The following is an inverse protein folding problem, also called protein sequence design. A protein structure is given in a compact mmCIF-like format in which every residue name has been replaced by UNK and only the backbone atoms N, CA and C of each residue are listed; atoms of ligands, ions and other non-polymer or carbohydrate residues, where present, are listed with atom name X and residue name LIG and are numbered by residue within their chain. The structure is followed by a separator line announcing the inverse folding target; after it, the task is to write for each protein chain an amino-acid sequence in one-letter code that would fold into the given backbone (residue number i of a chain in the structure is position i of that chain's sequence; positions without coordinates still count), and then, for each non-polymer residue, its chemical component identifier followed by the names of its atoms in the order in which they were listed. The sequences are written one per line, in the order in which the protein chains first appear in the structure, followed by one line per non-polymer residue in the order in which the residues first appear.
data_IF_147555187395
#
_entry.id   IF_147555187395
#
_cell.length_a   1.000
_cell.length_b   1.000
_cell.length_c   1.000
_cell.angle_alpha   90.00
_cell.angle_beta   90.00
_cell.angle_gamma   90.00
#
_symmetry.space_group_name_H-M   'P 1'
#
loop_
_entity.id
_entity.type
_entity.pdbx_description
1 polymer ?
#
# COMPACT_ATOMS: atom_id res chain seq x y z
N UNK A 1 -29.50 10.37 -9.55
CA UNK A 1 -27.75 9.85 -9.68
C UNK A 1 -26.95 10.77 -8.91
N UNK A 2 -26.48 10.87 -8.20
CA UNK A 2 -25.23 11.82 -7.68
C UNK A 2 -23.76 11.28 -8.30
N UNK A 3 -23.16 11.61 -9.35
CA UNK A 3 -21.92 11.48 -9.67
C UNK A 3 -20.60 11.95 -8.76
N UNK A 4 -20.04 10.75 -7.95
CA UNK A 4 -19.11 10.39 -7.33
C UNK A 4 -17.83 11.22 -7.72
N UNK A 5 -17.33 12.42 -7.79
CA UNK A 5 -16.31 13.11 -8.45
C UNK A 5 -15.19 12.04 -7.14
N UNK A 6 -13.90 11.06 -8.27
CA UNK A 6 -12.83 10.60 -7.52
C UNK A 6 -12.30 12.16 -7.70
N UNK A 7 -11.34 12.00 -6.59
CA UNK A 7 -10.26 13.08 -6.18
C UNK A 7 -8.42 12.64 -6.38
N UNK A 8 -8.17 13.19 -7.30
CA UNK A 8 -6.70 12.68 -7.63
C UNK A 8 -5.88 12.91 -7.40
N UNK A 9 -4.91 12.71 -6.48
CA UNK A 9 -3.42 12.93 -5.50
C UNK A 9 -2.49 12.44 -5.87
N UNK A 10 -1.55 13.64 -6.53
CA UNK A 10 -0.36 13.06 -7.53
C UNK A 10 0.76 12.94 -5.65
N UNK A 11 1.30 12.50 -5.64
CA UNK A 11 2.76 12.46 -4.59
C UNK A 11 4.14 12.56 -4.79
N UNK A 12 4.63 13.09 -4.38
CA UNK A 12 6.46 13.78 -4.38
C UNK A 12 7.34 12.63 -3.79
N UNK A 13 8.47 12.33 -4.84
CA UNK A 13 8.80 11.32 -5.24
C UNK A 13 10.38 11.35 -4.23
N UNK A 14 10.33 12.46 -2.61
CA UNK A 14 11.70 12.31 -2.32
C UNK A 14 11.85 11.40 -1.10
N UNK A 15 10.92 10.54 -0.84
CA UNK A 15 11.13 9.63 0.54
C UNK A 15 11.50 8.54 1.00
N UNK A 16 12.44 8.18 0.07
CA UNK A 16 12.81 6.70 -0.09
C UNK A 16 14.23 6.11 0.68
N UNK A 17 15.39 7.67 1.25
CA UNK A 17 16.18 6.80 1.46
C UNK A 17 16.63 6.96 2.95
N UNK A 18 15.82 6.66 3.94
CA UNK A 18 15.69 6.66 4.85
C UNK A 18 15.41 4.92 5.89
N UNK A 19 15.19 3.73 5.02
CA UNK A 19 14.24 2.74 5.13
C UNK A 19 15.31 1.47 5.23
N UNK A 20 16.36 1.47 5.09
CA UNK A 20 17.46 0.69 4.66
C UNK A 20 18.37 -0.10 5.88
N UNK A 21 18.26 0.85 7.14
CA UNK A 21 19.17 0.63 8.40
C UNK A 21 18.06 -0.36 9.28
N UNK A 22 16.72 -0.31 9.20
CA UNK A 22 15.87 -0.84 10.43
C UNK A 22 15.82 -2.43 10.11
N UNK A 23 16.06 -2.89 8.86
CA UNK A 23 15.70 -4.04 8.54
C UNK A 23 16.64 -5.30 8.51
N UNK A 24 18.17 -4.62 8.81
CA UNK A 24 19.12 -5.14 9.39
C UNK A 24 19.02 -5.97 10.37
N UNK A 25 18.52 -5.19 11.67
CA UNK A 25 18.51 -6.00 13.09
C UNK A 25 17.13 -6.85 13.69
N UNK A 26 16.47 -7.45 12.37
CA UNK A 26 15.20 -8.50 13.21
C UNK A 26 15.54 -9.51 12.10
N UNK A 27 16.66 -10.47 11.88
CA UNK A 27 16.64 -11.69 10.83
C UNK A 27 15.52 -11.96 9.81
N UNK A 28 15.46 -10.51 9.33
CA UNK A 28 14.30 -10.64 8.36
C UNK A 28 15.35 -10.73 7.01
N UNK A 29 16.45 -10.52 6.54
CA UNK A 29 17.18 -10.76 5.69
C UNK A 29 17.11 -12.08 3.98
N UNK A 30 16.52 -12.82 5.11
CA UNK A 30 16.62 -13.94 4.08
C UNK A 30 15.20 -14.61 3.37
N UNK A 31 14.58 -12.75 3.10
CA UNK A 31 13.32 -13.01 2.52
C UNK A 31 13.85 -11.60 0.81
N UNK A 32 14.84 -11.30 1.09
CA UNK A 32 14.88 -9.96 -0.15
C UNK A 32 14.93 -10.68 -1.63
N UNK A 33 13.53 -10.88 -2.09
CA UNK A 33 13.42 -10.68 -3.30
C UNK A 33 14.34 -9.55 -3.96
N UNK A 34 15.09 -9.97 -5.14
CA UNK A 34 15.61 -8.14 -5.76
C UNK A 34 14.76 -7.43 -6.13
N UNK A 35 14.75 -6.09 -5.35
CA UNK A 35 14.57 -5.40 -5.29
C UNK A 35 14.83 -4.37 -6.69
N UNK A 36 14.11 -4.63 -7.52
CA UNK A 36 14.34 -3.93 -9.18
C UNK A 36 15.02 -2.74 -8.70
N UNK A 37 16.22 -2.17 -9.32
CA UNK A 37 16.50 -0.48 -9.34
C UNK A 37 15.53 0.37 -9.99
N UNK A 38 15.12 0.95 -9.11
CA UNK A 38 13.69 2.12 -9.77
C UNK A 38 15.05 2.84 -11.11
N UNK A 39 15.16 2.48 -12.31
CA UNK A 39 15.40 2.86 -13.46
C UNK A 39 14.35 4.40 -13.71
N UNK A 40 15.20 5.31 -14.19
CA UNK A 40 14.91 6.58 -14.43
C UNK A 40 13.21 7.05 -14.62
N UNK A 41 12.80 7.69 -13.33
CA UNK A 41 11.43 8.15 -13.57
C UNK A 41 10.95 9.31 -14.36
N UNK A 42 10.74 8.71 -15.47
CA UNK A 42 9.35 9.25 -16.33
C UNK A 42 8.16 9.29 -14.90
N UNK A 43 7.92 10.60 -15.57
CA UNK A 43 6.75 10.58 -14.19
C UNK A 43 5.71 10.19 -14.11
N UNK A 44 5.43 8.57 -13.65
CA UNK A 44 4.43 7.69 -13.58
C UNK A 44 3.75 7.86 -12.54
N UNK A 45 2.61 8.21 -13.46
CA UNK A 45 1.58 8.71 -12.70
C UNK A 45 0.73 7.84 -12.04
N UNK A 46 0.06 7.84 -10.71
CA UNK A 46 -0.29 7.02 -9.60
C UNK A 46 -2.17 7.27 -9.62
N UNK A 47 -2.49 5.70 -9.11
CA UNK A 47 -3.94 6.21 -8.96
C UNK A 47 -4.38 5.17 -7.73
N UNK A 48 -4.87 6.54 -7.15
CA UNK A 48 -6.03 5.38 -5.66
C UNK A 48 -7.53 5.82 -6.33
N UNK A 49 -7.40 4.02 -6.06
CA UNK A 49 -8.71 3.52 -5.77
C UNK A 49 -9.20 3.72 -4.52
N UNK A 50 -10.41 4.09 -5.15
CA UNK A 50 -11.40 3.72 -3.90
C UNK A 50 -12.94 3.58 -4.40
N UNK A 51 -13.22 2.54 -4.37
CA UNK A 51 -14.28 1.59 -5.06
C UNK A 51 -14.11 1.90 -6.81
N UNK A 52 -13.90 0.95 -6.80
CA UNK A 52 -13.72 0.67 -8.88
C UNK A 52 -15.39 0.68 -9.16
N UNK A 53 -15.36 2.17 -9.33
CA UNK A 53 -16.40 2.43 -10.55
C UNK A 53 -16.54 2.16 -12.07
N UNK A 54 -17.29 1.96 -12.82
CA UNK A 54 -16.91 2.13 -14.46
C UNK A 54 -15.99 3.25 -14.50
N UNK A 55 -14.94 4.11 -14.26
CA UNK A 55 -14.51 5.11 -14.47
C UNK A 55 -13.52 4.43 -15.41
N UNK A 56 -13.00 5.20 -16.47
CA UNK A 56 -12.18 5.00 -17.64
C UNK A 56 -10.96 5.50 -16.53
N UNK A 57 -9.38 4.59 -16.76
CA UNK A 57 -8.39 4.64 -16.24
C UNK A 57 -7.39 5.35 -17.18
N UNK A 58 -6.83 5.86 -16.57
CA UNK A 58 -6.20 7.05 -17.30
C UNK A 58 -4.69 5.88 -17.94
N UNK A 59 -4.45 6.51 -19.30
CA UNK A 59 -3.57 5.91 -20.08
C UNK A 59 -2.34 6.00 -19.62
N UNK A 60 -1.85 6.98 -18.59
CA UNK A 60 -0.32 6.82 -18.73
C UNK A 60 -0.18 6.58 -17.46
N UNK A 61 -0.90 5.96 -16.29
CA UNK A 61 -1.27 5.26 -15.15
C UNK A 61 0.16 3.82 -15.08
N UNK A 62 1.27 3.97 -13.87
CA UNK A 62 2.26 2.81 -13.70
C UNK A 62 1.72 2.20 -12.87
N UNK A 63 0.70 2.26 -12.15
CA UNK A 63 0.85 1.62 -10.72
C UNK A 63 -0.45 2.14 -10.27
N UNK A 64 -1.71 1.27 -9.48
CA UNK A 64 -2.67 1.32 -8.58
C UNK A 64 -2.41 1.35 -7.01
N UNK A 65 -2.74 2.18 -6.85
CA UNK A 65 -2.96 2.06 -5.13
C UNK A 65 -4.67 1.71 -4.50
N UNK A 66 -4.81 0.51 -3.71
CA UNK A 66 -5.59 0.51 -3.29
C UNK A 66 -6.02 0.26 -1.88
N UNK A 67 -6.75 1.14 -1.15
CA UNK A 67 -6.74 0.71 0.35
C UNK A 67 -6.67 2.50 0.30
N UNK A 68 -6.52 2.53 1.83
CA UNK A 68 -6.25 3.82 2.73
C UNK A 68 -5.47 3.60 4.05
N UNK A 69 -4.58 4.55 4.15
CA UNK A 69 -3.53 4.41 5.25
C UNK A 69 -4.00 4.92 6.14
N UNK A 70 -5.24 5.84 6.98
CA UNK A 70 -5.01 6.39 7.79
C UNK A 70 -6.75 6.16 8.83
N UNK A 71 -7.68 5.53 7.53
CA UNK A 71 -9.19 4.73 8.45
C UNK A 71 -8.98 3.70 8.71
N UNK A 72 -8.99 2.84 9.95
CA UNK A 72 -9.16 1.08 9.78
C UNK A 72 -10.33 0.62 9.37
N UNK A 73 -11.50 1.51 9.36
CA UNK A 73 -12.83 1.28 8.56
C UNK A 73 -12.84 1.42 7.24
N UNK A 74 -11.39 1.70 6.43
CA UNK A 74 -11.72 1.58 5.12
C UNK A 74 -11.16 0.55 4.61
N UNK A 75 -11.06 -0.63 4.87
CA UNK A 75 -10.50 -1.72 4.88
C UNK A 75 -10.95 -2.01 3.25
N UNK A 76 -10.23 -2.65 2.41
CA UNK A 76 -10.36 -3.30 1.44
C UNK A 76 -11.28 -4.76 1.17
N UNK A 77 -12.12 -4.73 0.43
CA UNK A 77 -12.98 -6.39 0.34
C UNK A 77 -12.27 -7.17 -0.27
N UNK A 78 -12.70 -8.06 -0.33
CA UNK A 78 -11.92 -9.29 -0.91
C UNK A 78 -11.81 -9.61 -2.43
N UNK A 79 -13.31 -8.84 -2.97
CA UNK A 79 -13.49 -8.65 -4.21
C UNK A 79 -13.19 -7.41 -4.46
N UNK A 80 -13.20 -6.37 -4.14
CA UNK A 80 -12.52 -4.67 -4.79
C UNK A 80 -10.86 -5.17 -4.93
N UNK A 81 -10.58 -6.16 -4.43
CA UNK A 81 -8.93 -6.47 -4.14
C UNK A 81 -8.67 -7.32 -5.52
N UNK A 82 -9.38 -8.78 -5.62
CA UNK A 82 -9.58 -8.98 -6.97
C UNK A 82 -9.76 -8.44 -8.52
N UNK A 83 -10.54 -7.61 -8.23
CA UNK A 83 -10.88 -6.92 -9.36
C UNK A 83 -10.12 -5.63 -9.48
N UNK A 84 -9.26 -5.49 -8.84
CA UNK A 84 -8.23 -4.30 -8.54
C UNK A 84 -6.83 -5.08 -9.40
N UNK A 85 -6.87 -6.54 -8.51
CA UNK A 85 -5.41 -6.99 -9.42
C UNK A 85 -6.19 -7.84 -10.79
N UNK A 86 -6.74 -8.18 -11.06
CA UNK A 86 -7.35 -8.50 -12.74
C UNK A 86 -6.85 -7.08 -13.64
N UNK A 87 -7.57 -5.54 -12.86
CA UNK A 87 -7.46 -4.49 -13.26
C UNK A 87 -6.06 -3.94 -13.63
N UNK A 88 -5.57 -4.18 -12.95
CA UNK A 88 -3.52 -4.18 -12.51
C UNK A 88 -2.95 -4.65 -13.75
N UNK A 89 -3.30 -6.56 -13.86
CA UNK A 89 -2.99 -7.52 -14.83
C UNK A 89 -2.95 -6.84 -16.55
N UNK A 90 -4.42 -6.79 -16.46
CA UNK A 90 -5.45 -5.96 -17.88
C UNK A 90 -4.65 -4.88 -18.29
N UNK A 91 -4.22 -3.88 -17.39
CA UNK A 91 -3.51 -3.04 -17.94
C UNK A 91 -2.15 -2.77 -17.93
N UNK A 92 -1.36 -3.86 -17.34
CA UNK A 92 0.17 -4.08 -17.00
C UNK A 92 0.55 -3.15 -16.08
N UNK A 93 -0.44 -2.69 -15.24
CA UNK A 93 0.25 -2.19 -14.08
C UNK A 93 0.66 -2.67 -12.96
N UNK A 94 1.34 -2.08 -12.09
CA UNK A 94 1.82 -2.52 -10.41
C UNK A 94 0.83 -2.30 -10.17
N UNK A 95 0.53 -3.36 -8.89
CA UNK A 95 -0.60 -3.16 -7.88
C UNK A 95 0.20 -3.29 -6.21
N UNK A 96 -0.54 -1.66 -5.85
CA UNK A 96 0.13 -1.93 -4.00
C UNK A 96 -1.11 -1.91 -3.09
N UNK A 97 -1.16 -2.70 -2.49
CA UNK A 97 -2.59 -2.56 -1.56
C UNK A 97 -2.34 -1.71 -0.07
N UNK A 98 -2.89 -1.18 0.38
CA UNK A 98 -2.41 0.26 1.63
C UNK A 98 -3.27 0.08 2.57
N UNK A 99 -2.93 -0.63 3.76
CA UNK A 99 -3.33 -0.65 5.26
C UNK A 99 -3.64 0.13 5.54
N UNK A 100 -4.59 0.68 6.45
CA UNK A 100 -4.89 1.43 7.89
C UNK A 100 -4.13 0.81 8.88
N UNK A 101 -4.63 1.40 10.27
CA UNK A 101 -4.61 0.49 11.00
C UNK A 101 -4.99 -0.94 11.49
N UNK A 102 -4.77 -2.12 11.60
CA UNK A 102 -5.18 -3.11 11.58
C UNK A 102 -6.04 -3.27 12.58
N UNK A 103 -7.32 -3.69 12.83
CA UNK A 103 -7.84 -4.09 14.32
C UNK A 103 -7.84 -5.38 14.20
N UNK A 104 -7.74 -6.16 15.74
CA UNK A 104 -7.63 -7.37 16.00
C UNK A 104 -8.85 -8.03 15.43
N UNK A 105 -10.03 -7.54 15.63
CA UNK A 105 -11.16 -8.27 15.04
C UNK A 105 -11.30 -8.59 13.39
N UNK A 106 -10.14 -7.84 13.03
CA UNK A 106 -10.35 -7.82 11.25
C UNK A 106 -8.54 -8.61 10.78
N UNK A 107 -8.04 -8.50 11.73
CA UNK A 107 -6.72 -9.16 11.45
C UNK A 107 -6.62 -10.42 10.88
N UNK A 108 -7.46 -11.60 10.89
CA UNK A 108 -7.41 -13.04 10.46
C UNK A 108 -8.20 -12.34 9.27
N UNK A 109 -9.06 -11.38 8.73
CA UNK A 109 -9.55 -11.40 7.57
C UNK A 109 -8.56 -10.71 6.56
N UNK A 110 -7.55 -9.63 6.84
CA UNK A 110 -7.00 -8.82 6.51
C UNK A 110 -5.56 -9.60 5.98
N UNK A 111 -4.82 -10.73 6.47
CA UNK A 111 -4.22 -11.89 6.48
C UNK A 111 -4.50 -13.18 5.34
N UNK A 112 -5.72 -13.58 5.77
CA UNK A 112 -6.85 -13.74 4.67
C UNK A 112 -6.33 -13.59 3.27
N UNK A 113 -6.95 -12.52 3.22
CA UNK A 113 -7.04 -11.89 1.94
C UNK A 113 -5.92 -11.46 1.12
N UNK A 114 -4.37 -11.10 1.83
CA UNK A 114 -3.54 -10.99 1.15
C UNK A 114 -3.60 -12.58 0.65
N UNK A 115 -3.45 -13.11 1.42
CA UNK A 115 -3.13 -14.85 1.02
C UNK A 115 -4.01 -15.19 -0.12
N UNK A 116 -4.99 -15.18 -0.36
CA UNK A 116 -5.99 -15.26 -1.34
C UNK A 116 -5.31 -14.58 -3.05
N UNK A 117 -4.86 -13.14 -2.53
CA UNK A 117 -4.33 -12.06 -3.72
C UNK A 117 -2.78 -13.43 -4.11
N UNK A 118 -2.06 -13.46 -3.34
CA UNK A 118 -0.63 -14.28 -3.35
C UNK A 118 -0.75 -15.34 -3.91
N UNK A 119 -1.82 -16.48 -3.43
CA UNK A 119 -2.21 -17.94 -4.09
C UNK A 119 -2.45 -17.40 -5.71
N UNK A 120 -3.41 -16.56 -5.81
CA UNK A 120 -3.52 -16.39 -7.63
C UNK A 120 -3.26 -15.39 -8.23
N UNK A 121 -2.04 -14.41 -7.87
CA UNK A 121 -1.53 -13.64 -8.84
C UNK A 121 -0.27 -13.13 -8.44
N UNK A 122 0.33 -14.22 -7.40
CA UNK A 122 1.83 -14.02 -7.23
C UNK A 122 2.20 -13.14 -6.11
N UNK A 123 3.27 -12.17 -6.18
CA UNK A 123 3.48 -11.80 -5.07
C UNK A 123 3.07 -9.83 -5.26
N UNK A 124 2.27 -9.78 -4.42
CA UNK A 124 2.07 -8.33 -4.32
C UNK A 124 2.77 -7.29 -3.22
N UNK A 125 2.57 -6.03 -3.27
CA UNK A 125 3.05 -5.21 -2.84
C UNK A 125 2.35 -4.65 -1.74
N UNK A 126 2.40 -4.78 -0.35
CA UNK A 126 1.34 -4.24 0.61
C UNK A 126 2.16 -3.40 2.07
N UNK A 127 1.34 -1.98 1.43
CA UNK A 127 1.50 -1.26 2.85
C UNK A 127 1.36 -1.21 3.74
N UNK A 128 2.07 -1.40 5.30
CA UNK A 128 1.49 -2.74 6.58
C UNK A 128 1.51 -0.60 6.93
N UNK A 129 0.38 -0.25 8.07
CA UNK A 129 0.28 0.50 8.88
C UNK A 129 0.26 -0.23 10.28
N UNK A 130 0.46 -1.57 10.66
CA UNK A 130 0.09 -2.07 11.78
C UNK A 130 1.40 -3.50 11.92
N UNK A 131 2.07 -3.19 13.18
CA UNK A 131 3.16 -4.00 13.12
C UNK A 131 3.03 -5.51 13.09
N UNK A 132 2.22 -5.69 13.63
CA UNK A 132 1.71 -7.53 13.63
C UNK A 132 0.74 -7.59 12.35
N UNK A 133 0.67 -6.97 11.48
CA UNK A 133 0.38 -6.95 10.27
C UNK A 133 1.80 -7.25 8.80
N UNK A 134 2.44 -6.23 9.45
CA UNK A 134 3.58 -5.96 8.91
C UNK A 134 4.55 -7.70 8.78
N UNK A 135 4.66 -8.05 10.05
CA UNK A 135 5.17 -9.45 10.16
C UNK A 135 4.75 -10.56 9.64
N UNK A 136 3.55 -10.57 9.46
CA UNK A 136 2.61 -11.49 9.02
C UNK A 136 2.72 -11.46 7.45
N UNK A 137 2.77 -10.46 6.92
CA UNK A 137 2.89 -10.15 5.46
C UNK A 137 4.14 -11.09 4.86
N UNK A 138 5.29 -10.86 5.37
CA UNK A 138 6.43 -12.14 4.41
C UNK A 138 6.31 -13.20 4.69
N UNK A 139 5.59 -13.86 5.84
CA UNK A 139 4.86 -15.19 5.26
C UNK A 139 3.95 -15.62 4.57
N UNK A 140 3.70 -15.03 4.35
CA UNK A 140 2.70 -15.12 2.97
C UNK A 140 3.22 -14.88 1.55
N UNK A 141 4.36 -14.59 1.11
CA UNK A 141 4.84 -14.42 -0.27
C UNK A 141 4.51 -12.95 -0.65
N UNK A 142 4.15 -12.02 0.75
CA UNK A 142 3.91 -10.25 -0.14
C UNK A 142 5.23 -9.61 -0.23
N UNK A 143 4.97 -8.40 -0.59
CA UNK A 143 6.09 -7.63 -0.34
C UNK A 143 5.78 -6.60 0.26
N UNK A 144 6.63 -6.67 1.81
CA UNK A 144 5.77 -5.92 2.60
C UNK A 144 6.63 -4.61 2.54
N UNK A 145 5.69 -3.42 3.03
CA UNK A 145 6.43 -2.08 2.72
C UNK A 145 5.99 -1.20 3.97
N UNK A 146 6.60 -0.97 5.01
CA UNK A 146 6.56 0.08 5.96
C UNK A 146 5.73 1.09 5.65
N UNK A 147 4.32 1.26 6.03
CA UNK A 147 3.73 2.28 6.20
C UNK A 147 4.10 3.55 6.70
N UNK A 148 3.86 4.88 7.04
CA UNK A 148 4.32 5.86 7.14
C UNK A 148 3.55 6.12 8.68
N UNK A 149 2.15 5.15 9.27
CA UNK A 149 1.65 5.28 10.60
C UNK A 149 2.83 4.28 11.87
N UNK A 150 3.70 3.77 11.17
CA UNK A 150 4.59 2.84 11.93
C UNK A 150 5.88 3.82 12.41
N UNK A 151 6.26 4.70 11.33
CA UNK A 151 6.72 5.67 11.68
C UNK A 151 6.57 6.64 12.57
N UNK A 152 6.34 6.59 13.81
CA UNK A 152 6.39 7.83 15.48
C UNK A 152 7.17 8.73 14.47
N UNK A 153 6.75 9.91 14.27
CA UNK A 153 7.27 11.08 13.72
C UNK A 153 7.06 12.15 15.49
N UNK A 154 7.75 11.81 15.98
CA UNK A 154 7.86 13.01 17.41
C UNK A 154 7.49 14.29 16.84
N UNK A 155 5.70 14.35 16.78
CA UNK A 155 5.71 15.75 16.76
C UNK A 155 5.78 16.62 17.74
N UNK A 156 7.11 17.62 17.19
CA UNK A 156 7.68 18.41 18.36
C UNK A 156 6.25 19.30 18.83
N UNK A 157 6.05 19.52 20.14
CA UNK A 157 5.01 20.48 20.50
C UNK A 157 4.87 21.48 19.79
N UNK A 158 3.50 22.11 18.59
CA UNK A 158 3.68 23.30 18.16
C UNK A 158 3.79 24.08 19.22
N UNK A 159 4.90 24.74 19.37
CA UNK A 159 5.14 26.10 20.33
C UNK A 159 4.63 27.03 20.05
N UNK A 160 3.33 26.73 20.12
CA UNK A 160 2.44 28.51 20.01
C UNK A 160 3.32 29.20 20.87
N UNK A 161 3.64 30.00 20.11
CA UNK A 161 4.05 31.82 20.71
C UNK A 161 2.99 32.55 21.42
N UNK A 162 3.04 32.03 22.42
CA UNK A 162 2.06 32.84 23.66
C UNK A 162 2.93 34.54 23.65
N UNK A 163 1.66 35.22 23.02
CA UNK A 163 2.84 36.57 22.98
C UNK A 163 3.37 37.40 23.80
#
# INVERSE_FOLDING_TARGET
MRERQLALHVCDPTWFQGQKAFLASHRLADVAAPARPVTDVEESSALFLRGLGEAALPSQCGRLYLGNEFCPYLAWSLDETLSACELAVDCGFELTLVSGAVRESAFAAAVGQVRSVVERFGAVEVVANDWGFLASLASLGARPVAGRLLFRSKRLPRLSRTP
#
